data_IF_421186964417
#
_entry.id   IF_421186964417
#
_cell.length_a   1.000
_cell.length_b   1.000
_cell.length_c   1.000
_cell.angle_alpha   90.00
_cell.angle_beta   90.00
_cell.angle_gamma   90.00
#
_symmetry.space_group_name_H-M   'P 1'
#
loop_
_entity.id
_entity.type
_entity.pdbx_description
1 polymer ?
#
# COMPACT_ATOMS: atom_id res chain seq x y z
N UNK A 1 -36.33 -5.46 -12.93
CA UNK A 1 -35.76 -5.14 -11.81
C UNK A 1 -34.89 -6.47 -10.92
N UNK A 2 -34.17 -6.11 -11.66
CA UNK A 2 -33.40 -7.41 -11.37
C UNK A 2 -31.98 -6.95 -9.78
N UNK A 3 -32.53 -7.67 -8.93
CA UNK A 3 -31.97 -7.21 -7.19
C UNK A 3 -30.60 -7.35 -7.80
N UNK A 4 -29.38 -6.66 -7.64
CA UNK A 4 -28.43 -6.89 -7.27
C UNK A 4 -27.85 -7.45 -5.90
N UNK A 5 -26.94 -8.47 -6.63
CA UNK A 5 -26.12 -9.60 -5.10
C UNK A 5 -25.33 -8.88 -4.82
N UNK A 6 -25.25 -8.39 -3.90
CA UNK A 6 -24.00 -7.67 -2.36
C UNK A 6 -23.32 -8.78 -3.03
N UNK A 7 -22.19 -8.73 -3.48
CA UNK A 7 -20.66 -9.30 -3.76
C UNK A 7 -20.20 -9.62 -2.36
N UNK A 8 -19.92 -10.76 -1.63
CA UNK A 8 -19.75 -10.26 -0.36
C UNK A 8 -17.81 -10.05 -0.74
N UNK A 9 -17.83 -8.71 -0.06
CA UNK A 9 -16.39 -8.71 0.40
C UNK A 9 -15.61 -9.25 1.26
N UNK A 10 -14.49 -9.77 1.00
CA UNK A 10 -13.66 -10.20 2.18
C UNK A 10 -13.44 -9.05 3.19
N UNK A 11 -14.66 -8.95 4.38
CA UNK A 11 -14.31 -8.43 5.92
C UNK A 11 -13.86 -9.57 6.42
N UNK A 12 -12.67 -8.99 7.11
CA UNK A 12 -12.30 -10.33 8.14
C UNK A 12 -13.12 -10.50 9.34
N UNK A 13 -13.47 -11.04 9.44
CA UNK A 13 -14.33 -11.97 10.81
C UNK A 13 -13.41 -11.27 11.93
N UNK A 14 -14.09 -10.16 12.36
CA UNK A 14 -14.04 -9.36 13.97
C UNK A 14 -14.10 -10.30 14.93
N UNK A 15 -13.46 -10.82 15.81
CA UNK A 15 -14.03 -11.24 16.86
C UNK A 15 -14.93 -10.20 17.88
N UNK A 16 -15.66 -10.62 18.25
CA UNK A 16 -16.91 -9.90 19.09
C UNK A 16 -16.39 -9.84 20.17
N UNK A 17 -16.64 -8.13 20.93
CA UNK A 17 -16.03 -7.66 22.36
C UNK A 17 -14.60 -8.40 22.91
N UNK A 18 -14.33 -7.19 22.39
CA UNK A 18 -12.41 -6.84 23.45
C UNK A 18 -13.09 -5.88 25.10
N UNK A 19 -12.22 -6.39 25.78
CA UNK A 19 -12.68 -5.78 27.31
C UNK A 19 -11.67 -4.20 26.72
N UNK A 20 -12.40 -3.12 27.09
CA UNK A 20 -11.35 -1.92 26.87
C UNK A 20 -10.28 -1.66 27.78
N UNK A 21 -10.11 -2.49 28.86
CA UNK A 21 -8.99 -2.19 29.86
C UNK A 21 -7.55 -2.62 29.69
N UNK A 22 -7.27 -3.00 28.13
CA UNK A 22 -5.65 -3.53 28.17
C UNK A 22 -6.01 -3.46 26.55
N UNK A 23 -5.70 -2.07 26.15
CA UNK A 23 -5.84 -2.64 24.67
C UNK A 23 -4.50 -2.34 23.94
N UNK A 24 -3.61 -3.98 23.31
CA UNK A 24 -2.41 -4.10 22.77
C UNK A 24 -2.72 -3.30 21.66
N UNK A 25 -2.58 -2.52 21.27
CA UNK A 25 -2.58 -1.56 20.23
C UNK A 25 -1.91 -2.43 18.85
N UNK A 26 -1.75 -3.47 18.97
CA UNK A 26 -1.05 -4.04 17.65
C UNK A 26 -1.18 -5.94 18.20
N UNK A 27 -2.23 -6.47 17.58
CA UNK A 27 -2.55 -7.57 17.88
C UNK A 27 -2.01 -8.62 16.44
N UNK A 28 -1.07 -9.80 17.22
CA UNK A 28 -0.56 -10.70 15.86
C UNK A 28 -2.05 -11.69 15.84
N UNK A 29 -2.16 -11.26 14.16
CA UNK A 29 -3.45 -12.51 13.66
C UNK A 29 -2.71 -13.28 12.17
N UNK A 30 -4.06 -13.16 11.73
CA UNK A 30 -3.45 -13.54 10.17
C UNK A 30 -4.57 -12.99 9.27
N UNK A 31 -4.14 -12.98 8.09
CA UNK A 31 -5.27 -12.07 6.89
C UNK A 31 -5.27 -13.32 6.05
N UNK A 32 -5.96 -13.92 5.58
CA UNK A 32 -5.88 -15.26 5.04
C UNK A 32 -4.95 -16.50 5.67
N UNK A 33 -4.09 -17.03 4.85
CA UNK A 33 -3.39 -17.76 5.24
C UNK A 33 -1.88 -16.79 5.78
N UNK A 34 -1.97 -15.76 5.31
CA UNK A 34 -0.53 -15.24 6.05
C UNK A 34 -0.98 -14.31 7.54
N UNK A 35 0.27 -14.86 8.43
CA UNK A 35 0.74 -14.05 9.49
C UNK A 35 0.70 -12.11 8.84
N UNK A 36 -0.02 -11.82 10.18
CA UNK A 36 -0.71 -10.31 10.08
C UNK A 36 -0.83 -9.69 11.59
N UNK A 37 -0.64 -8.37 11.20
CA UNK A 37 -1.11 -7.66 12.87
C UNK A 37 -2.27 -6.85 12.53
N UNK A 38 -3.18 -6.70 13.75
CA UNK A 38 -4.14 -5.90 13.33
C UNK A 38 -3.66 -4.42 14.60
N UNK A 39 -3.70 -3.59 14.10
CA UNK A 39 -3.52 -2.31 14.55
C UNK A 39 -5.05 -1.68 15.20
N UNK A 40 -4.76 -1.33 16.05
CA UNK A 40 -6.43 -0.60 16.58
C UNK A 40 -6.02 0.53 17.38
N UNK A 41 -6.50 1.84 17.11
CA UNK A 41 -6.11 3.12 17.68
C UNK A 41 -7.40 3.32 19.16
N UNK A 42 -6.80 4.17 19.96
CA UNK A 42 -7.66 4.13 20.99
C UNK A 42 -9.51 5.18 20.40
N UNK A 43 -9.29 5.69 19.23
CA UNK A 43 -10.66 6.36 18.29
C UNK A 43 -11.15 5.23 18.10
N UNK A 44 -10.85 4.14 17.36
CA UNK A 44 -11.56 2.65 16.54
C UNK A 44 -10.84 2.89 15.29
N UNK A 45 -10.01 3.50 14.99
CA UNK A 45 -9.37 3.33 14.17
C UNK A 45 -8.74 1.87 13.74
N UNK A 46 -8.78 0.93 12.64
CA UNK A 46 -8.11 -0.42 12.53
C UNK A 46 -7.44 -0.42 11.38
N UNK A 47 -6.50 -0.72 11.17
CA UNK A 47 -5.35 -1.27 9.77
C UNK A 47 -5.28 -2.91 10.33
N UNK A 48 -5.21 -3.67 8.72
CA UNK A 48 -4.14 -5.01 8.95
C UNK A 48 -3.43 -4.85 8.10
N UNK A 49 -2.15 -5.53 8.36
CA UNK A 49 -0.59 -5.65 7.92
C UNK A 49 0.01 -6.94 7.92
N UNK A 50 -0.27 -7.27 6.55
CA UNK A 50 0.69 -8.76 6.35
C UNK A 50 1.87 -8.71 6.53
N UNK A 51 2.42 -9.61 7.46
CA UNK A 51 4.54 -9.38 7.36
C UNK A 51 4.60 -10.25 5.82
N UNK A 52 4.01 -10.62 5.00
CA UNK A 52 4.13 -10.64 3.81
C UNK A 52 4.38 -9.97 2.94
N UNK A 53 5.26 -9.22 2.38
CA UNK A 53 4.73 -7.78 1.76
C UNK A 53 4.88 -6.61 2.77
N UNK A 54 5.40 -6.39 3.83
CA UNK A 54 4.97 -5.13 4.96
C UNK A 54 3.50 -4.66 4.43
N UNK A 55 2.94 -5.57 3.96
CA UNK A 55 1.62 -5.08 2.97
C UNK A 55 0.20 -4.13 3.78
N UNK A 56 -0.06 -3.61 4.01
CA UNK A 56 -1.11 -2.82 4.22
C UNK A 56 -2.65 -3.66 3.60
N UNK A 57 -3.47 -4.08 4.02
CA UNK A 57 -3.99 -4.90 3.16
C UNK A 57 -5.56 -4.47 3.49
N UNK A 58 -6.02 -3.55 4.68
CA UNK A 58 -6.79 -2.75 5.48
C UNK A 58 -6.90 -2.20 5.94
N UNK A 59 -7.40 -0.48 5.54
CA UNK A 59 -7.39 0.19 6.46
C UNK A 59 -8.88 1.21 6.82
N UNK A 60 -9.20 1.06 8.08
CA UNK A 60 -10.67 1.26 7.94
C UNK A 60 -10.41 2.35 9.14
N UNK A 61 -11.20 4.02 8.76
CA UNK A 61 -10.84 5.16 9.77
C UNK A 61 -11.80 4.92 10.76
N UNK A 62 -11.99 5.49 12.04
CA UNK A 62 -12.94 5.69 13.04
C UNK A 62 -14.42 5.95 12.87
N UNK A 63 -14.74 6.17 11.83
CA UNK A 63 -15.89 6.64 10.75
C UNK A 63 -16.82 4.95 10.53
N UNK A 64 -15.51 4.14 10.68
CA UNK A 64 -16.01 2.68 9.90
C UNK A 64 -15.79 2.26 8.45
N UNK A 65 -15.45 3.46 8.03
CA UNK A 65 -15.34 3.17 6.37
C UNK A 65 -14.41 2.58 6.01
N UNK A 66 -14.34 1.46 5.45
CA UNK A 66 -12.52 0.70 4.67
C UNK A 66 -12.47 1.68 3.39
N UNK A 67 -11.49 1.93 3.06
CA UNK A 67 -10.43 2.49 2.40
C UNK A 67 -9.55 2.34 1.26
N UNK A 68 -9.38 0.80 1.62
CA UNK A 68 -8.74 0.15 0.86
C UNK A 68 -9.56 -0.90 0.20
N UNK A 69 -9.21 -0.83 -1.28
CA UNK A 69 -9.66 -1.88 -2.02
C UNK A 69 -8.38 -3.18 -1.49
N UNK A 70 -9.25 -4.71 -1.82
CA UNK A 70 -8.30 -5.80 -1.78
C UNK A 70 -9.47 -7.05 -2.45
N UNK A 71 -9.01 -7.27 -3.69
CA UNK A 71 -9.51 -8.26 -4.45
C UNK A 71 -10.15 -9.77 -3.87
N UNK A 72 -10.96 -10.32 -3.90
CA UNK A 72 -11.62 -11.19 -3.60
C UNK A 72 -10.97 -12.57 -4.28
N UNK A 73 -10.29 -12.29 -4.88
CA UNK A 73 -9.20 -13.24 -5.82
C UNK A 73 -8.02 -13.16 -5.41
N UNK A 74 -7.73 -12.40 -5.06
CA UNK A 74 -6.21 -12.16 -4.51
C UNK A 74 -5.43 -13.50 -4.04
N UNK A 75 -4.63 -13.83 -4.22
CA UNK A 75 -3.82 -15.12 -3.13
C UNK A 75 -3.16 -15.05 -1.81
N UNK A 76 -3.87 -14.82 -1.15
CA UNK A 76 -3.32 -14.80 0.54
C UNK A 76 -2.82 -16.17 1.16
N UNK A 77 -1.81 -16.18 0.85
CA UNK A 77 -1.36 -17.96 0.82
C UNK A 77 0.78 -17.60 0.73
N UNK A 78 1.28 -16.23 0.45
CA UNK A 78 2.37 -15.82 0.15
C UNK A 78 2.77 -16.43 -1.21
N UNK A 79 2.17 -17.10 -2.40
CA UNK A 79 2.20 -17.25 -3.34
C UNK A 79 2.55 -16.32 -4.38
N UNK A 80 1.79 -15.78 -3.83
CA UNK A 80 1.86 -14.21 -5.29
C UNK A 80 2.12 -13.16 -4.70
N UNK A 81 1.92 -11.88 -5.18
CA UNK A 81 2.22 -10.97 -4.90
C UNK A 81 0.04 -10.53 -4.67
N UNK A 82 0.12 -9.55 -3.43
CA UNK A 82 -1.36 -9.63 -3.31
C UNK A 82 -1.60 -8.54 -4.16
N UNK A 83 -2.93 -8.38 -4.61
CA UNK A 83 -3.68 -7.42 -5.38
C UNK A 83 -4.81 -6.79 -4.73
N UNK A 84 -4.47 -5.63 -4.18
CA UNK A 84 -4.75 -4.30 -3.15
C UNK A 84 -4.25 -4.22 -2.69
N UNK A 85 -4.71 -3.29 -1.28
CA UNK A 85 -4.05 -2.70 -0.54
C UNK A 85 -3.25 -1.53 -0.68
N UNK A 86 -1.84 -1.64 -0.27
CA UNK A 86 -0.95 -0.66 -0.26
C UNK A 86 0.69 -1.67 -0.66
N UNK A 87 0.54 -2.59 -2.08
CA UNK A 87 1.89 -3.21 -2.47
C UNK A 87 3.21 -1.94 -1.89
N UNK A 88 4.56 -2.31 -1.17
CA UNK A 88 5.51 -1.92 -1.17
C UNK A 88 6.44 -2.32 -2.07
N UNK A 89 6.87 -1.13 -3.06
CA UNK A 89 7.56 -1.26 -4.59
C UNK A 89 9.17 -1.24 -4.10
N UNK A 90 10.02 -1.91 -4.16
CA UNK A 90 11.46 -1.46 -4.60
C UNK A 90 12.10 -2.37 -4.98
N UNK A 91 13.21 -3.02 -5.32
CA UNK A 91 14.17 -1.72 -5.76
C UNK A 91 13.89 -1.09 -7.16
N UNK A 92 12.70 -1.35 -7.92
CA UNK A 92 12.26 -0.63 -9.30
C UNK A 92 10.77 -1.20 -9.29
N UNK A 93 10.29 0.04 -9.83
CA UNK A 93 9.09 0.37 -10.60
C UNK A 93 8.61 -0.76 -11.58
N UNK A 94 7.53 -1.22 -11.86
CA UNK A 94 7.10 -1.69 -13.42
C UNK A 94 8.26 -2.49 -13.90
N UNK A 95 8.44 -2.50 -15.08
CA UNK A 95 9.71 -3.49 -15.71
C UNK A 95 11.02 -2.27 -15.94
N UNK A 96 10.79 -0.92 -15.34
CA UNK A 96 11.97 -0.12 -15.51
C UNK A 96 13.40 -0.46 -14.69
N UNK A 97 13.77 -1.90 -14.90
CA UNK A 97 15.27 -2.37 -14.54
C UNK A 97 15.03 -3.85 -14.60
N UNK A 98 16.42 -4.59 -14.94
CA UNK A 98 16.31 -5.68 -15.00
C UNK A 98 15.90 -7.03 -14.45
N UNK A 99 15.50 -6.50 -13.21
CA UNK A 99 14.94 -7.00 -11.88
C UNK A 99 13.35 -7.87 -12.05
N UNK A 100 12.96 -8.17 -11.47
CA UNK A 100 11.26 -8.92 -11.55
C UNK A 100 10.30 -7.74 -11.00
N UNK A 101 9.00 -7.91 -11.92
CA UNK A 101 8.39 -6.32 -12.12
C UNK A 101 7.92 -5.76 -10.90
N UNK A 102 7.99 -5.01 -10.66
CA UNK A 102 7.98 -4.01 -9.22
C UNK A 102 8.83 -4.81 -8.44
N UNK A 103 9.79 -5.07 -8.21
CA UNK A 103 11.15 -5.43 -7.29
C UNK A 103 10.56 -6.55 -6.29
N UNK A 104 11.14 -6.85 -5.46
CA UNK A 104 11.28 -7.99 -4.56
C UNK A 104 10.52 -7.71 -2.97
N UNK A 105 10.33 -6.45 -2.93
CA UNK A 105 9.63 -6.04 -1.49
C UNK A 105 8.58 -6.57 -1.42
N UNK A 106 7.13 -6.46 -2.04
CA UNK A 106 5.67 -7.21 -1.52
C UNK A 106 5.89 -8.13 -1.80
N UNK A 107 6.78 -8.80 -2.34
CA UNK A 107 6.90 -10.15 -2.27
C UNK A 107 7.64 -11.37 -1.50
N UNK A 108 8.42 -10.89 -0.24
CA UNK A 108 9.29 -10.95 0.99
C UNK A 108 8.76 -10.44 1.68
N UNK A 109 9.02 -11.59 3.32
CA UNK A 109 8.62 -11.27 4.45
C UNK A 109 9.31 -10.77 5.14
N UNK A 110 8.51 -9.50 5.89
CA UNK A 110 8.91 -8.63 6.93
C UNK A 110 9.03 -9.27 7.91
N UNK A 111 9.86 -8.23 9.20
CA UNK A 111 9.66 -8.74 10.65
C UNK A 111 9.30 -7.34 11.48
N UNK A 112 8.66 -7.64 12.14
CA UNK A 112 7.84 -6.17 12.77
C UNK A 112 9.14 -6.23 14.03
N UNK A 113 9.76 -4.75 13.83
CA UNK A 113 10.67 -4.27 14.71
C UNK A 113 10.38 -3.36 16.19
N UNK A 114 9.15 -2.50 15.70
CA UNK A 114 8.70 -2.07 16.77
C UNK A 114 6.84 -1.88 16.58
N UNK A 115 6.62 -1.83 17.89
CA UNK A 115 4.75 -1.49 17.27
C UNK A 115 3.90 -0.99 18.95
N UNK A 116 3.28 -0.19 18.87
CA UNK A 116 2.66 0.45 19.34
C UNK A 116 1.21 1.68 19.60
N UNK A 117 1.75 2.59 20.49
CA UNK A 117 0.43 3.95 20.61
C UNK A 117 1.93 4.79 20.90
N UNK A 118 1.54 5.57 19.53
CA UNK A 118 1.89 7.20 19.74
C UNK A 118 1.64 8.02 20.08
N UNK A 119 1.32 9.41 20.65
CA UNK A 119 0.27 10.14 21.24
C UNK A 119 -0.75 9.33 21.09
N UNK A 120 -1.67 9.24 20.32
CA UNK A 120 -3.07 8.35 19.91
C UNK A 120 -3.17 7.53 18.60
N UNK A 121 -1.99 7.34 18.29
CA UNK A 121 -1.85 6.62 16.81
C UNK A 121 -1.51 5.19 17.04
N UNK A 122 -2.41 4.54 16.75
CA UNK A 122 -1.65 2.91 16.52
C UNK A 122 -0.51 2.91 15.78
N UNK A 123 0.49 1.96 15.92
CA UNK A 123 1.79 1.70 15.21
C UNK A 123 2.03 0.79 14.66
N UNK A 124 2.73 0.51 13.38
CA UNK A 124 3.82 -0.84 13.67
C UNK A 124 4.86 -0.48 12.79
N UNK A 125 6.15 -0.73 12.80
CA UNK A 125 7.08 -0.65 12.38
C UNK A 125 7.59 -2.31 11.84
N UNK A 126 7.76 -1.92 10.24
CA UNK A 126 8.35 -3.43 9.90
C UNK A 126 9.74 -2.94 9.31
N UNK A 127 10.89 -4.60 8.73
CA UNK A 127 11.78 -4.02 8.55
C UNK A 127 12.26 -5.62 7.40
N UNK A 128 12.76 -5.25 6.24
CA UNK A 128 13.32 -6.02 5.58
C UNK A 128 14.67 -5.76 5.37
N UNK A 129 15.79 -6.81 5.45
CA UNK A 129 17.11 -6.66 5.63
C UNK A 129 17.23 -7.51 4.37
N UNK A 130 18.79 -7.23 3.76
CA UNK A 130 19.75 -8.20 2.22
C UNK A 130 19.56 -9.69 3.03
N UNK A 131 19.57 -9.96 4.04
CA UNK A 131 20.07 -11.17 4.42
C UNK A 131 18.57 -12.21 5.04
N UNK A 132 17.81 -11.39 4.93
CA UNK A 132 16.03 -11.99 4.51
C UNK A 132 15.27 -12.19 3.32
N UNK A 133 16.36 -11.73 2.80
CA UNK A 133 16.07 -12.25 1.25
C UNK A 133 15.92 -13.54 0.59
N UNK A 134 15.11 -14.35 -0.11
CA UNK A 134 15.07 -15.66 -0.89
C UNK A 134 16.15 -15.36 -1.68
N UNK A 135 17.14 -16.38 -2.00
CA UNK A 135 18.85 -16.82 -2.91
C UNK A 135 18.32 -16.31 -4.30
N UNK A 136 16.99 -16.88 -4.93
CA UNK A 136 16.97 -16.02 -6.10
C UNK A 136 16.98 -14.38 -6.15
N UNK A 137 16.45 -13.80 -5.20
CA UNK A 137 16.34 -11.82 -5.26
C UNK A 137 17.50 -11.99 -4.75
N UNK A 138 18.19 -12.12 -3.87
CA UNK A 138 19.49 -11.85 -3.41
C UNK A 138 20.52 -11.69 -4.48
N UNK A 139 20.48 -13.07 -5.20
CA UNK A 139 21.50 -13.24 -6.86
C UNK A 139 21.00 -11.97 -7.48
N UNK A 140 19.98 -11.80 -7.80
CA UNK A 140 19.22 -11.00 -9.01
C UNK A 140 19.89 -9.60 -8.57
N UNK A 141 19.52 -9.45 -6.96
CA UNK A 141 20.03 -7.96 -6.66
C UNK A 141 20.78 -7.49 -5.17
N UNK A 142 22.15 -7.63 -5.80
CA UNK A 142 23.26 -8.37 -4.67
C UNK A 142 24.02 -6.93 -3.75
N UNK A 143 22.96 -6.45 -3.54
CA UNK A 143 23.13 -4.93 -2.43
C UNK A 143 22.59 -5.24 -1.34
N UNK A 144 23.75 -4.66 -0.17
CA UNK A 144 23.36 -4.43 0.92
C UNK A 144 22.33 -3.39 1.59
N UNK A 145 21.19 -4.07 2.13
CA UNK A 145 20.17 -2.97 2.44
C UNK A 145 19.49 -2.72 3.40
N UNK A 146 19.07 -2.03 4.00
CA UNK A 146 17.78 -2.19 5.08
C UNK A 146 16.53 -1.27 4.39
N UNK A 147 15.42 -1.84 4.56
CA UNK A 147 13.94 -1.10 4.28
C UNK A 147 13.44 -0.80 5.43
N UNK A 148 12.84 0.57 6.22
CA UNK A 148 11.73 0.14 6.75
C UNK A 148 10.43 0.83 6.74
N UNK A 149 9.19 0.11 6.91
CA UNK A 149 7.81 1.25 6.70
C UNK A 149 7.39 1.00 8.17
N UNK A 150 6.57 1.96 8.42
CA UNK A 150 6.12 2.77 9.69
C UNK A 150 4.76 2.61 9.01
N UNK A 151 3.51 2.33 9.73
CA UNK A 151 2.50 2.44 9.38
C UNK A 151 1.83 3.08 10.39
N UNK A 152 0.93 3.97 10.83
CA UNK A 152 0.46 4.57 11.72
C UNK A 152 -0.94 5.15 11.69
N UNK A 153 -1.63 4.57 12.34
CA UNK A 153 -3.53 5.23 12.22
C UNK A 153 -3.93 6.02 13.28
N UNK A 154 -4.69 7.00 13.15
CA UNK A 154 -5.55 8.02 14.00
C UNK A 154 -6.74 8.42 13.13
N UNK A 155 -7.63 8.36 14.04
CA UNK A 155 -8.87 9.09 13.68
C UNK A 155 -9.44 8.09 12.26
N UNK A 156 -9.24 9.35 10.92
CA UNK A 156 -9.41 8.76 9.78
C UNK A 156 -8.24 9.18 9.22
N UNK A 157 -7.02 9.04 9.38
CA UNK A 157 -5.76 9.55 9.02
C UNK A 157 -5.19 8.12 8.89
N UNK A 158 -4.11 7.80 8.13
CA UNK A 158 -3.05 6.78 7.65
C UNK A 158 -2.01 8.09 7.27
N UNK A 159 -0.83 7.20 8.17
CA UNK A 159 0.45 7.73 7.84
C UNK A 159 1.62 6.95 7.63
N UNK A 160 2.24 6.75 6.51
CA UNK A 160 2.98 6.05 6.03
C UNK A 160 4.49 6.85 5.77
N UNK A 161 5.56 5.91 6.66
CA UNK A 161 7.04 6.47 6.77
C UNK A 161 8.11 5.28 5.65
N UNK A 162 8.44 5.47 4.95
CA UNK A 162 9.26 4.26 4.38
C UNK A 162 10.71 4.99 4.18
N UNK A 163 11.57 3.81 4.92
CA UNK A 163 12.57 4.52 4.70
C UNK A 163 13.88 3.22 4.06
N UNK A 164 14.61 3.80 3.31
CA UNK A 164 15.64 3.14 2.41
C UNK A 164 17.25 3.30 2.72
N UNK A 165 17.56 2.33 3.39
CA UNK A 165 19.23 2.10 3.71
C UNK A 165 19.98 1.19 2.74
N UNK A 166 21.43 2.29 2.61
CA UNK A 166 21.95 1.43 2.16
C UNK A 166 23.54 0.82 3.25
N UNK A 167 23.20 -0.31 3.67
CA UNK A 167 23.89 -1.12 4.42
C UNK A 167 25.58 -1.74 3.80
N UNK A 168 25.45 -1.74 2.80
CA UNK A 168 26.27 -2.82 1.77
C UNK A 168 27.72 -1.53 1.67
N UNK A 169 28.28 -2.24 1.22
CA UNK A 169 30.27 -1.30 0.88
C UNK A 169 29.92 -0.78 -0.60
N UNK A 170 29.01 -0.91 -1.58
CA UNK A 170 28.55 -0.86 -3.07
C UNK A 170 27.51 0.61 -2.88
N UNK A 171 27.63 1.16 -3.77
CA UNK A 171 26.34 2.38 -4.21
C UNK A 171 25.50 1.79 -4.88
N UNK A 172 23.88 2.15 -5.13
CA UNK A 172 22.45 1.24 -5.54
C UNK A 172 21.88 2.65 -5.84
N UNK A 173 21.49 2.31 -7.39
CA UNK A 173 20.08 2.99 -7.22
C UNK A 173 18.90 2.22 -7.49
N UNK A 174 17.69 2.74 -7.09
CA UNK A 174 16.57 2.54 -6.89
C UNK A 174 14.85 3.26 -7.08
N UNK A 175 14.34 2.90 -7.51
CA UNK A 175 12.89 3.14 -7.17
C UNK A 175 12.05 2.87 -6.29
N UNK A 176 11.11 3.12 -5.68
CA UNK A 176 10.39 3.43 -4.85
C UNK A 176 9.01 4.11 -5.07
N UNK A 177 7.66 2.97 -4.39
CA UNK A 177 6.57 3.37 -4.06
C UNK A 177 5.76 2.58 -3.40
N UNK A 178 4.43 3.29 -3.24
CA UNK A 178 3.23 2.78 -2.38
C UNK A 178 2.29 2.71 -3.08
N UNK A 179 1.94 1.27 -3.51
CA UNK A 179 0.99 1.11 -4.63
C UNK A 179 -0.57 1.04 -4.40
N UNK A 180 -0.98 2.19 -3.85
CA UNK A 180 -2.43 2.48 -2.87
C UNK A 180 -3.53 2.01 -3.52
N UNK A 181 -4.39 1.24 -3.45
CA UNK A 181 -5.34 0.80 -3.96
C UNK A 181 -6.40 1.55 -3.21
N UNK A 182 -7.39 2.38 -3.62
CA UNK A 182 -8.03 2.86 -2.83
C UNK A 182 -9.60 2.10 -3.07
N UNK A 183 -10.55 2.26 -2.49
CA UNK A 183 -11.40 1.29 -2.34
C UNK A 183 -12.74 2.43 -2.82
N UNK A 184 -13.40 2.63 -3.45
CA UNK A 184 -14.46 3.32 -4.52
C UNK A 184 -15.68 2.92 -4.17
N UNK A 185 -16.64 3.77 -4.89
CA UNK A 185 -18.03 3.82 -4.76
C UNK A 185 -18.16 3.10 -5.97
N UNK A 186 -17.72 3.82 -7.77
CA UNK A 186 -17.49 3.21 -9.05
C UNK A 186 -16.16 4.39 -9.65
N UNK A 187 -15.16 3.85 -9.99
CA UNK A 187 -14.08 4.53 -10.64
C UNK A 187 -14.66 5.72 -11.64
N UNK A 188 -16.15 5.68 -12.41
CA UNK A 188 -16.44 6.86 -13.16
C UNK A 188 -16.72 7.89 -12.29
N UNK A 189 -17.33 8.13 -10.91
CA UNK A 189 -17.35 9.15 -10.02
C UNK A 189 -16.46 9.61 -9.63
N UNK A 190 -15.24 9.35 -9.55
CA UNK A 190 -14.15 9.57 -8.90
C UNK A 190 -13.56 10.72 -9.89
N UNK A 191 -12.85 11.39 -9.49
CA UNK A 191 -12.53 12.35 -9.59
C UNK A 191 -11.11 12.93 -9.20
N UNK A 192 -9.72 12.97 -9.92
CA UNK A 192 -8.30 13.31 -9.20
C UNK A 192 -8.03 14.72 -9.35
N UNK A 193 -7.16 15.47 -7.91
CA UNK A 193 -6.85 16.54 -8.20
C UNK A 193 -5.71 16.88 -8.28
N UNK A 194 -4.69 17.54 -8.53
CA UNK A 194 -3.38 17.97 -8.12
C UNK A 194 -2.58 17.52 -9.00
N UNK A 195 -3.00 16.55 -10.14
CA UNK A 195 -2.22 15.68 -11.07
C UNK A 195 -2.14 16.20 -12.21
N UNK A 196 -3.47 16.75 -13.08
CA UNK A 196 -3.28 17.40 -13.63
C UNK A 196 -3.90 19.16 -13.48
N UNK A 197 -3.94 19.76 -14.81
CA UNK A 197 -4.26 20.79 -14.56
C UNK A 197 -5.88 21.43 -14.33
N UNK A 198 -6.30 20.14 -14.99
CA UNK A 198 -7.63 20.14 -15.00
C UNK A 198 -8.21 18.68 -14.06
N UNK A 199 -9.38 18.84 -13.17
CA UNK A 199 -9.69 17.87 -12.12
C UNK A 199 -9.75 16.37 -13.22
N UNK A 200 -9.22 15.27 -12.69
CA UNK A 200 -8.96 14.04 -13.88
C UNK A 200 -10.13 13.41 -13.55
N UNK A 201 -10.83 12.62 -14.61
CA UNK A 201 -11.73 11.50 -14.74
C UNK A 201 -11.04 10.15 -15.08
N UNK A 202 -11.59 9.63 -14.45
CA UNK A 202 -11.45 7.88 -15.00
C UNK A 202 -12.58 7.13 -16.10
N UNK A 203 -12.36 7.14 -17.32
CA UNK A 203 -13.90 6.74 -18.30
C UNK A 203 -13.46 4.92 -18.48
N UNK A 204 -11.72 4.84 -18.45
CA UNK A 204 -11.79 3.25 -19.19
C UNK A 204 -10.00 3.27 -18.86
N UNK A 205 -9.67 1.98 -19.18
CA UNK A 205 -8.38 1.72 -18.69
C UNK A 205 -7.53 3.08 -19.07
N UNK A 206 -6.34 2.78 -17.28
CA UNK A 206 -6.00 4.33 -17.38
C UNK A 206 -4.24 3.68 -16.81
N UNK A 207 -3.13 4.14 -17.03
CA UNK A 207 -1.95 4.00 -16.65
C UNK A 207 -1.22 4.82 -16.78
N UNK A 208 -0.86 5.87 -16.18
CA UNK A 208 -0.18 7.51 -16.28
C UNK A 208 0.76 7.51 -14.64
N UNK A 209 1.50 7.58 -15.66
CA UNK A 209 2.95 8.47 -14.94
C UNK A 209 2.67 9.78 -14.51
N UNK A 210 3.21 10.34 -13.44
CA UNK A 210 3.34 12.06 -13.21
C UNK A 210 4.35 12.02 -12.74
N UNK A 211 5.20 12.86 -13.24
CA UNK A 211 6.76 13.64 -12.73
C UNK A 211 6.70 14.24 -12.06
N UNK A 212 7.67 14.97 -11.12
CA UNK A 212 7.40 15.92 -10.00
C UNK A 212 6.33 16.55 -10.05
N UNK A 213 5.13 15.74 -9.35
CA UNK A 213 3.76 16.32 -8.92
C UNK A 213 4.08 17.20 -7.87
N UNK A 214 2.60 17.98 -7.69
CA UNK A 214 2.74 18.96 -6.22
C UNK A 214 2.37 17.83 -4.95
N UNK A 215 3.40 17.70 -4.24
CA UNK A 215 3.11 17.40 -2.65
C UNK A 215 1.94 17.01 -2.15
N UNK A 216 0.50 17.21 -2.65
CA UNK A 216 -0.77 17.43 -2.31
C UNK A 216 -1.47 17.50 -3.10
N UNK A 217 -2.24 16.38 -3.46
CA UNK A 217 -3.37 15.35 -4.38
C UNK A 217 -4.33 15.85 -3.90
N UNK A 218 -6.13 15.65 -4.17
CA UNK A 218 -6.80 15.26 -4.12
C UNK A 218 -7.67 13.82 -4.14
N UNK A 219 -8.51 13.33 -3.91
CA UNK A 219 -9.83 12.06 -4.41
C UNK A 219 -10.66 12.60 -3.78
N UNK A 220 -11.84 12.28 -4.33
CA UNK A 220 -13.36 12.88 -4.60
C UNK A 220 -13.87 11.57 -5.24
N UNK A 221 -14.58 10.97 -4.03
CA UNK A 221 -15.83 9.90 -4.48
C UNK A 221 -17.25 10.16 -3.75
N UNK A 222 -18.09 10.74 -4.40
CA UNK A 222 -19.34 10.93 -3.73
C UNK A 222 -19.48 11.52 -3.20
N UNK A 223 -18.92 12.81 -2.68
CA UNK A 223 -18.57 13.22 -1.78
C UNK A 223 -18.07 13.63 -0.58
N UNK A 224 -17.21 12.30 -0.35
CA UNK A 224 -15.56 11.91 0.36
C UNK A 224 -14.61 12.90 -0.15
N UNK A 225 -13.54 13.53 0.26
CA UNK A 225 -12.28 14.16 -0.19
C UNK A 225 -11.97 13.52 0.71
N UNK A 226 -10.79 12.51 -0.41
CA UNK A 226 -8.86 11.98 0.66
C UNK A 226 -7.93 13.44 0.12
N UNK A 227 -7.66 14.03 1.36
CA UNK A 227 -6.01 14.43 0.86
C UNK A 227 -4.75 13.50 1.03
N UNK A 228 -4.10 13.35 -0.46
CA UNK A 228 -3.19 12.74 -0.12
C UNK A 228 -1.98 13.89 -0.08
N UNK A 229 -1.00 13.64 1.07
CA UNK A 229 -0.12 14.01 0.90
C UNK A 229 1.39 13.62 0.43
N UNK A 230 2.14 13.66 0.07
CA UNK A 230 3.73 13.05 -0.53
C UNK A 230 5.06 14.16 0.60
N UNK A 231 6.29 13.54 0.58
CA UNK A 231 7.13 14.09 1.00
C UNK A 231 8.33 12.80 0.58
N UNK A 232 9.69 13.27 -0.01
CA UNK A 232 10.07 12.54 -0.65
C UNK A 232 9.65 11.73 -1.73
N UNK A 233 8.31 11.40 -1.83
CA UNK A 233 8.28 10.70 -2.99
C UNK A 233 7.91 12.20 -4.04
N UNK A 234 8.31 12.01 -4.76
CA UNK A 234 8.37 13.03 -6.04
C UNK A 234 7.08 13.04 -7.39
N UNK A 235 6.81 11.63 -7.63
CA UNK A 235 6.00 11.20 -8.72
C UNK A 235 4.66 10.75 -8.12
N UNK A 236 3.73 10.61 -9.01
CA UNK A 236 2.42 10.16 -9.01
C UNK A 236 2.06 9.07 -9.70
N UNK A 237 1.35 7.81 -10.15
CA UNK A 237 1.13 6.75 -10.58
C UNK A 237 -0.02 7.01 -10.30
N UNK A 238 -1.11 7.18 -11.54
CA UNK A 238 -2.86 6.96 -11.30
C UNK A 238 -3.06 5.72 -12.06
N UNK A 239 -3.47 4.36 -11.78
CA UNK A 239 -3.78 3.18 -12.45
C UNK A 239 -5.34 2.91 -12.48
N UNK A 240 -6.06 2.30 -13.76
CA UNK A 240 -7.03 1.56 -13.08
C UNK A 240 -6.80 0.38 -14.42
N UNK A 241 -6.96 -0.96 -14.20
CA UNK A 241 -6.78 -1.90 -15.39
C UNK A 241 -7.86 -1.69 -16.75
N UNK A 242 -9.55 -0.88 -16.58
CA UNK A 242 -10.26 -0.68 -17.28
C UNK A 242 -10.89 -2.18 -16.85
N UNK A 243 -11.94 -2.30 -18.48
CA UNK A 243 -12.65 -4.01 -17.94
C UNK A 243 -11.90 -5.05 -18.38
N UNK A 244 -11.28 -4.41 -20.38
CA UNK A 244 -10.43 -5.11 -20.66
C UNK A 244 -9.19 -5.84 -20.07
N UNK A 245 -8.44 -5.32 -19.36
CA UNK A 245 -7.32 -5.43 -18.82
C UNK A 245 -8.11 -6.15 -17.73
N UNK A 246 -8.81 -6.05 -17.01
CA UNK A 246 -9.70 -6.85 -15.71
C UNK A 246 -9.66 -7.77 -15.86
N UNK A 247 -10.67 -8.35 -17.22
CA UNK A 247 -10.71 -9.48 -17.14
C UNK A 247 -9.37 -10.38 -17.61
N UNK A 248 -8.60 -9.99 -18.06
CA UNK A 248 -7.07 -10.81 -18.31
C UNK A 248 -6.57 -10.56 -17.09
N UNK A 249 -6.73 -10.34 -16.13
CA UNK A 249 -6.44 -10.99 -14.57
C UNK A 249 -6.94 -11.92 -14.11
N UNK A 250 -5.74 -12.59 -13.52
CA UNK A 250 -6.54 -14.44 -12.88
C UNK A 250 -6.75 -13.85 -11.07
N UNK A 251 -6.27 -13.10 -10.73
CA UNK A 251 -6.01 -12.90 -9.29
C UNK A 251 -7.24 -11.26 -9.34
N UNK A 252 -7.90 -11.32 -10.10
CA UNK A 252 -9.43 -10.37 -10.14
C UNK A 252 -10.29 -10.70 -10.59
N UNK A 253 -11.68 -10.30 -9.72
CA UNK A 253 -12.48 -10.48 -10.91
C UNK A 253 -13.18 -9.07 -11.98
N UNK A 254 -13.61 -9.62 -12.97
CA UNK A 254 -13.97 -8.84 -13.98
C UNK A 254 -14.47 -7.43 -13.73
N UNK A 255 -15.50 -7.65 -13.01
CA UNK A 255 -16.26 -5.87 -12.20
C UNK A 255 -15.39 -5.64 -11.83
N UNK A 256 -14.65 -6.10 -10.73
CA UNK A 256 -13.92 -5.40 -9.38
C UNK A 256 -12.74 -3.68 -9.98
N UNK A 257 -12.39 -3.13 -11.00
CA UNK A 257 -11.96 -2.70 -11.91
C UNK A 257 -12.75 -1.41 -11.68
N UNK A 258 -14.25 -1.67 -11.31
CA UNK A 258 -14.94 -0.62 -10.82
C UNK A 258 -14.94 0.06 -9.51
N UNK A 259 -14.08 -1.04 -8.82
CA UNK A 259 -13.99 -0.67 -7.42
C UNK A 259 -12.90 -0.22 -6.47
N UNK A 260 -12.03 0.02 -7.36
CA UNK A 260 -10.60 1.01 -7.10
C UNK A 260 -10.15 1.78 -8.41
N UNK A 261 -9.36 2.82 -7.63
CA UNK A 261 -8.18 3.37 -8.24
C UNK A 261 -6.76 3.70 -7.46
N UNK A 262 -5.85 2.80 -8.32
CA UNK A 262 -4.60 2.78 -7.69
C UNK A 262 -4.04 4.46 -7.81
N UNK A 263 -2.87 5.74 -6.92
CA UNK A 263 -3.20 6.60 -6.85
C UNK A 263 -1.69 6.80 -5.75
N UNK A 264 -0.54 6.47 -6.12
CA UNK A 264 0.77 5.60 -5.57
C UNK A 264 1.54 6.97 -5.71
N UNK A 265 2.23 7.53 -4.42
CA UNK A 265 3.40 8.27 -4.43
C UNK A 265 4.34 7.32 -4.78
N UNK A 266 4.98 8.19 -5.74
CA UNK A 266 6.35 7.25 -6.01
C UNK A 266 7.44 7.98 -6.20
N UNK A 267 8.98 7.81 -6.12
CA UNK A 267 10.16 7.97 -6.59
C UNK A 267 10.69 7.11 -8.00
N UNK A 268 10.56 7.48 -8.71
CA UNK A 268 10.68 6.36 -9.90
C UNK A 268 12.16 6.37 -10.53
N UNK A 269 12.64 7.95 -10.28
CA UNK A 269 14.21 7.85 -10.57
C UNK A 269 15.05 8.18 -8.88
N UNK A 270 15.19 7.78 -8.02
CA UNK A 270 15.52 7.83 -6.89
C UNK A 270 16.80 8.00 -6.86
N UNK A 271 17.53 8.63 -6.19
CA UNK A 271 19.26 8.90 -5.94
C UNK A 271 19.56 7.54 -6.05
N UNK A 272 21.19 7.55 -6.12
CA UNK A 272 21.90 6.40 -6.34
C UNK A 272 22.77 6.61 -4.95
N UNK A 273 22.23 5.78 -3.66
CA UNK A 273 22.61 5.79 -2.08
C UNK A 273 24.09 5.71 -2.23
N UNK A 274 25.17 6.46 -1.53
CA UNK A 274 26.23 5.81 -1.00
C UNK A 274 26.26 4.71 -0.04
N UNK A 275 26.99 3.90 0.63
CA UNK A 275 27.11 3.41 1.97
C UNK A 275 26.93 4.12 2.76
N UNK A 276 25.91 3.75 3.47
CA UNK A 276 25.80 4.42 4.83
C UNK A 276 24.67 5.23 4.58
N UNK A 277 24.21 5.91 3.10
CA UNK A 277 23.26 6.91 3.50
C UNK A 277 21.77 6.59 3.19
N UNK A 278 21.25 7.20 3.38
CA UNK A 278 19.46 6.88 3.66
C UNK A 278 18.72 7.68 2.80
N UNK A 279 17.45 7.09 2.03
CA UNK A 279 16.29 8.02 1.47
C UNK A 279 15.27 7.53 2.69
N UNK A 280 14.44 8.78 2.83
CA UNK A 280 13.13 8.94 3.43
C UNK A 280 11.70 8.99 2.79
N UNK A 281 10.86 8.68 2.40
CA UNK A 281 9.38 9.35 1.85
C UNK A 281 8.27 9.20 2.87
N UNK A 282 7.07 10.08 2.99
CA UNK A 282 6.21 9.98 4.04
C UNK A 282 5.14 9.98 2.74
N UNK A 283 4.28 9.93 3.02
CA UNK A 283 2.92 9.26 2.63
C UNK A 283 1.95 9.18 3.62
N UNK A 284 0.90 10.73 3.15
CA UNK A 284 -0.02 11.13 4.27
C UNK A 284 -1.86 10.66 4.09
N UNK A 285 -2.78 10.27 4.38
CA UNK A 285 -4.13 10.11 3.49
C UNK A 285 -5.12 10.42 4.77
N UNK A 286 -5.96 12.03 4.52
CA UNK A 286 -6.73 12.24 5.29
C UNK A 286 -8.04 12.51 4.93
#
# INVERSE_FOLDING_TARGET
MARLKAMAYYAPQIPQAFDMNHLDAAVSTTFGQLPALLLTSPDGAQASITLYGAHLISWRGADGRERLFCSAKSALDGSKAIRGGVPVIFPQFAERGAGMRHGFARVSTWRVVEQGLDDHAAFAVLALRSEDLAPQHAQAWPHGFELRLRIAIHANELVMHFEVRNTGATPFPFAAALHTYFLVDDIAAVRIDGVETEELAITDKFDRVYENVAPRLAMVDGGVVLTLRQEGFTDAVVWNPGAEDAATLADMADEEYRRFVCIEPALLSGPTLQPGERWQGEYHVS
#
